data_IF_052325980425
#
_entry.id   IF_052325980425
#
_cell.length_a   1.000
_cell.length_b   1.000
_cell.length_c   1.000
_cell.angle_alpha   90.00
_cell.angle_beta   90.00
_cell.angle_gamma   90.00
#
_symmetry.space_group_name_H-M   'P 1'
#
loop_
_entity.id
_entity.type
_entity.pdbx_description
1 polymer ?
#
# COMPACT_ATOMS: atom_id res chain seq x y z
N UNK A 1 15.40 10.72 -9.79
CA UNK A 1 14.86 11.05 -8.49
C UNK A 1 14.32 12.40 -8.48
N UNK A 2 12.88 12.92 -9.45
CA UNK A 2 12.28 13.60 -9.58
C UNK A 2 11.30 13.85 -8.72
N UNK A 3 10.29 12.57 -9.28
CA UNK A 3 8.76 12.46 -8.38
C UNK A 3 9.27 12.34 -7.49
N UNK A 4 10.27 11.54 -6.35
CA UNK A 4 10.18 11.66 -4.61
C UNK A 4 10.15 13.36 -4.54
N UNK A 5 10.90 14.29 -4.99
CA UNK A 5 11.58 15.43 -4.71
C UNK A 5 10.00 16.23 -4.99
N UNK A 6 9.11 16.04 -5.71
CA UNK A 6 8.24 16.65 -6.43
C UNK A 6 7.11 16.72 -5.61
N UNK A 7 6.90 15.27 -5.18
CA UNK A 7 5.70 14.89 -4.18
C UNK A 7 6.04 14.76 -2.49
N UNK A 8 7.03 14.89 -2.30
CA UNK A 8 7.94 15.64 -1.00
C UNK A 8 7.09 17.02 -0.62
N UNK A 9 7.46 17.66 -1.65
CA UNK A 9 7.15 19.31 -1.39
C UNK A 9 6.07 19.73 -1.40
N UNK A 10 5.28 18.97 -2.84
CA UNK A 10 3.68 19.22 -2.41
C UNK A 10 3.30 18.32 -1.20
N UNK A 11 3.27 17.65 -0.38
CA UNK A 11 2.83 16.62 1.06
C UNK A 11 3.36 18.29 2.02
N UNK A 12 4.83 18.49 1.84
CA UNK A 12 4.88 19.50 2.74
C UNK A 12 3.86 21.00 2.68
N UNK A 13 3.99 21.49 1.05
CA UNK A 13 2.96 22.39 1.54
C UNK A 13 1.21 22.24 1.46
N UNK A 14 0.59 20.83 1.42
CA UNK A 14 -0.50 20.29 2.06
C UNK A 14 -0.68 20.36 3.47
N UNK A 15 0.39 20.07 4.37
CA UNK A 15 0.68 19.91 5.82
C UNK A 15 0.72 21.28 6.86
N UNK A 16 1.25 22.31 5.88
CA UNK A 16 1.75 23.35 5.81
C UNK A 16 0.01 24.49 5.43
N UNK A 17 -0.86 23.80 4.71
CA UNK A 17 -1.81 24.32 4.83
C UNK A 17 -1.65 25.19 3.76
N UNK A 18 -0.96 25.22 3.10
CA UNK A 18 -0.70 26.29 1.71
C UNK A 18 -1.65 26.19 0.41
N UNK A 19 -1.92 24.79 0.57
CA UNK A 19 -2.76 24.45 -0.65
C UNK A 19 -4.10 23.38 0.08
N UNK A 20 -4.90 24.03 -0.71
CA UNK A 20 -6.13 22.79 -0.03
C UNK A 20 -6.19 21.53 -0.02
N UNK A 21 -6.72 20.81 0.60
CA UNK A 21 -6.91 19.34 0.05
C UNK A 21 -7.41 18.98 -1.44
N UNK A 22 -8.70 19.85 -2.14
CA UNK A 22 -9.06 19.24 -3.46
C UNK A 22 -7.53 19.53 -4.05
N UNK A 23 -6.88 20.80 -4.16
CA UNK A 23 -5.72 20.95 -4.56
C UNK A 23 -4.88 19.91 -4.48
N UNK A 24 -4.36 19.44 -3.76
CA UNK A 24 -3.34 18.47 -3.44
C UNK A 24 -3.87 17.63 -3.97
N UNK A 25 -5.38 16.69 -3.87
CA UNK A 25 -5.95 16.00 -4.43
C UNK A 25 -5.76 15.32 -6.60
N UNK A 26 -5.65 16.77 -6.58
CA UNK A 26 -5.74 17.38 -8.02
C UNK A 26 -4.12 17.36 -8.37
N UNK A 27 -3.66 17.82 -8.05
CA UNK A 27 -1.86 17.98 -8.21
C UNK A 27 -1.41 16.19 -8.33
N UNK A 28 -1.64 16.07 -6.98
CA UNK A 28 -1.07 14.39 -6.81
C UNK A 28 -1.58 13.71 -8.03
N UNK A 29 -3.37 13.37 -8.08
CA UNK A 29 -3.85 12.37 -9.54
C UNK A 29 -2.92 13.14 -10.99
N UNK A 30 -2.44 14.38 -11.31
CA UNK A 30 -2.15 14.50 -12.06
C UNK A 30 -0.77 14.06 -12.72
N UNK A 31 -0.02 13.56 -11.25
CA UNK A 31 1.65 13.57 -10.80
C UNK A 31 1.46 11.70 -10.99
N UNK A 32 0.61 11.42 -10.25
CA UNK A 32 -0.01 9.61 -10.20
C UNK A 32 -0.35 9.24 -11.72
N UNK A 33 -0.77 10.14 -12.73
CA UNK A 33 -1.58 9.58 -13.97
C UNK A 33 -0.21 9.35 -15.11
N UNK A 34 0.98 10.41 -14.74
CA UNK A 34 2.10 10.14 -15.61
C UNK A 34 2.88 8.98 -15.25
N UNK A 35 2.97 8.54 -13.97
CA UNK A 35 3.15 7.46 -13.15
C UNK A 35 2.82 5.85 -13.72
N UNK A 36 3.51 5.35 -15.05
CA UNK A 36 2.81 3.89 -15.52
C UNK A 36 2.14 2.96 -14.25
N UNK A 37 0.93 2.79 -14.37
CA UNK A 37 0.08 1.93 -13.89
C UNK A 37 1.08 0.52 -13.50
N UNK A 38 2.31 0.32 -14.49
CA UNK A 38 2.80 -0.98 -14.20
C UNK A 38 3.59 -0.82 -12.97
N UNK A 39 4.14 0.50 -12.82
CA UNK A 39 5.30 0.52 -11.45
C UNK A 39 4.85 0.34 -10.25
N UNK A 40 3.32 0.26 -9.63
CA UNK A 40 3.36 0.30 -8.65
C UNK A 40 2.85 -1.53 -8.12
N UNK A 41 1.90 -1.88 -8.94
CA UNK A 41 1.73 -3.61 -8.43
C UNK A 41 3.42 -3.99 -8.39
N UNK A 42 4.61 -3.40 -9.07
CA UNK A 42 5.90 -3.76 -8.70
C UNK A 42 6.43 -3.09 -7.39
N UNK A 43 6.20 -2.43 -6.95
CA UNK A 43 6.41 -1.36 -5.84
C UNK A 43 5.95 -2.03 -4.38
N UNK A 44 4.32 -2.70 -4.68
CA UNK A 44 3.70 -3.60 -3.68
C UNK A 44 4.64 -4.93 -3.55
N UNK A 45 4.49 -5.73 -4.60
CA UNK A 45 5.11 -6.96 -5.24
C UNK A 45 6.58 -6.88 -4.33
N UNK A 46 7.85 -5.83 -4.77
CA UNK A 46 9.16 -5.72 -4.19
C UNK A 46 8.70 -5.31 -2.25
N UNK A 47 8.10 -4.99 -2.20
CA UNK A 47 7.82 -4.79 -0.25
C UNK A 47 7.12 -5.60 0.35
N UNK A 48 6.39 -6.45 -0.35
CA UNK A 48 5.82 -7.72 -0.19
C UNK A 48 6.80 -9.28 0.12
N UNK A 49 7.71 -9.00 -0.73
CA UNK A 49 8.63 -9.97 -0.59
C UNK A 49 9.81 -9.62 -0.26
N UNK A 50 10.49 -8.14 0.46
CA UNK A 50 10.98 -7.86 1.33
C UNK A 50 10.64 -8.22 2.32
N UNK A 51 9.16 -8.25 2.94
CA UNK A 51 9.09 -8.55 4.51
C UNK A 51 8.41 -10.17 4.63
N UNK A 52 8.24 -10.98 3.32
CA UNK A 52 8.05 -12.61 3.72
C UNK A 52 9.58 -12.69 3.67
N UNK A 53 10.41 -12.42 2.68
CA UNK A 53 12.05 -12.66 2.91
C UNK A 53 12.55 -11.92 4.29
N UNK A 54 11.73 -11.54 5.32
CA UNK A 54 12.19 -11.22 6.24
C UNK A 54 13.47 -10.20 6.54
N UNK A 55 13.70 -9.56 5.39
CA UNK A 55 14.52 -7.97 5.10
C UNK A 55 14.35 -7.03 6.19
N UNK A 56 12.53 -7.00 6.27
CA UNK A 56 12.03 -5.53 6.72
C UNK A 56 11.30 -6.46 8.01
N UNK A 57 10.87 -6.27 9.13
CA UNK A 57 10.03 -6.72 10.14
C UNK A 57 9.03 -6.27 10.27
N UNK A 58 7.60 -6.80 10.42
CA UNK A 58 6.34 -6.28 10.34
C UNK A 58 5.50 -4.86 10.73
N UNK A 59 6.63 -4.47 11.50
CA UNK A 59 6.30 -3.27 11.95
C UNK A 59 6.45 -2.14 11.01
N UNK A 60 7.34 -2.43 10.16
CA UNK A 60 8.09 -1.36 9.66
C UNK A 60 7.10 -1.53 8.14
N UNK A 61 6.37 -3.02 7.54
CA UNK A 61 5.94 -3.78 6.60
C UNK A 61 4.83 -2.63 6.69
N UNK A 62 4.08 -2.77 7.76
CA UNK A 62 2.37 -2.22 8.46
C UNK A 62 2.43 -0.72 8.00
N UNK A 63 3.59 -0.31 8.56
CA UNK A 63 3.41 1.33 8.79
C UNK A 63 3.97 1.91 7.26
N UNK A 64 4.53 1.15 6.26
CA UNK A 64 4.81 1.20 5.12
C UNK A 64 3.74 1.50 4.12
N UNK A 65 2.55 0.09 4.05
CA UNK A 65 1.79 -0.19 3.54
C UNK A 65 0.40 0.60 3.76
N UNK A 66 0.54 0.46 5.23
CA UNK A 66 -1.00 1.70 5.71
C UNK A 66 -1.04 2.99 4.69
N UNK A 67 0.28 3.53 5.33
CA UNK A 67 0.50 4.96 4.67
C UNK A 67 0.51 4.93 3.44
N UNK A 68 1.36 4.00 2.73
CA UNK A 68 0.90 4.06 0.74
C UNK A 68 -0.32 3.96 0.67
N UNK A 69 -0.89 3.18 1.28
CA UNK A 69 -2.73 2.91 0.91
C UNK A 69 -3.21 4.40 1.02
N UNK A 70 -2.98 4.94 2.34
CA UNK A 70 -3.59 6.30 2.77
C UNK A 70 -3.67 6.97 1.50
N UNK A 71 -2.63 7.50 1.44
CA UNK A 71 -2.05 8.47 0.50
C UNK A 71 -2.37 8.08 -1.19
N UNK A 72 -2.42 6.92 -1.49
CA UNK A 72 -2.56 6.89 -3.11
C UNK A 72 -3.65 5.57 -3.30
N UNK A 73 -4.64 5.35 -2.87
CA UNK A 73 -5.92 5.13 -2.52
C UNK A 73 -6.78 5.62 -3.92
N UNK A 74 -6.53 7.31 -3.76
CA UNK A 74 -7.82 8.02 -4.68
C UNK A 74 -7.01 7.57 -6.36
N UNK A 75 -5.57 6.90 -6.21
CA UNK A 75 -5.01 6.60 -7.82
C UNK A 75 -5.12 5.33 -7.85
N UNK A 76 -5.65 4.29 -7.17
CA UNK A 76 -5.15 2.97 -7.21
C UNK A 76 -6.43 2.29 -8.28
N UNK A 77 -6.52 1.83 -9.39
CA UNK A 77 -7.77 1.51 -10.02
C UNK A 77 -7.67 0.05 -9.48
N UNK A 78 -8.77 -0.03 -10.16
CA UNK A 78 -9.41 -1.74 -10.25
C UNK A 78 -8.21 -2.61 -11.20
N UNK A 79 -7.72 -3.99 -11.01
CA UNK A 79 -7.76 -4.57 -10.09
C UNK A 79 -7.08 -4.61 -8.80
N UNK A 80 -6.14 -3.67 -9.09
CA UNK A 80 -4.83 -3.19 -7.99
C UNK A 80 -5.55 -3.24 -6.73
N UNK A 81 -6.36 -2.06 -6.51
CA UNK A 81 -6.98 -1.45 -4.92
C UNK A 81 -7.92 -2.71 -4.58
N UNK A 82 -8.46 -3.42 -5.79
CA UNK A 82 -9.29 -5.06 -4.49
C UNK A 82 -8.17 -5.68 -3.98
N UNK A 83 -6.76 -6.50 -4.95
CA UNK A 83 -6.20 -7.03 -4.45
C UNK A 83 -4.81 -6.79 -3.31
N UNK A 84 -4.99 -5.34 -3.08
CA UNK A 84 -4.13 -4.50 -1.82
C UNK A 84 -5.43 -4.32 -0.96
N UNK A 85 -6.81 -4.57 -0.87
CA UNK A 85 -7.38 -4.30 0.30
C UNK A 85 -7.53 -5.22 1.26
N UNK A 86 -7.34 -6.23 0.93
CA UNK A 86 -7.45 -7.85 1.88
C UNK A 86 -6.23 -7.88 2.69
N UNK A 87 -4.82 -7.88 1.97
CA UNK A 87 -3.54 -7.14 3.42
C UNK A 87 -3.82 -6.13 4.23
N UNK A 88 -4.31 -4.91 3.34
CA UNK A 88 -4.73 -4.05 4.35
C UNK A 88 -5.42 -3.88 5.60
N UNK A 89 -6.75 -4.70 5.36
CA UNK A 89 -7.64 -5.32 6.44
C UNK A 89 -6.52 -5.90 7.39
N UNK A 90 -5.89 -7.43 7.02
CA UNK A 90 -5.25 -7.74 8.13
C UNK A 90 -3.90 -7.14 8.81
N UNK A 91 -3.54 -6.20 8.05
CA UNK A 91 -2.50 -5.48 9.01
C UNK A 91 -3.37 -4.12 9.95
N UNK A 92 -4.29 -4.35 9.57
CA UNK A 92 -5.45 -3.07 10.52
C UNK A 92 -6.22 -4.08 11.93
N UNK A 93 -5.97 -5.44 11.33
CA UNK A 93 -6.44 -6.14 12.53
C UNK A 93 -4.86 -6.68 13.36
N UNK A 94 -4.02 -6.53 12.73
CA UNK A 94 -2.68 -7.09 13.22
C UNK A 94 -2.26 -6.30 14.72
N UNK A 95 -1.61 -7.12 15.71
CA UNK A 95 -1.48 -6.14 16.87
C UNK A 95 -0.14 -6.69 17.41
N UNK A 96 0.85 -6.44 17.56
CA UNK A 96 1.99 -7.06 18.24
C UNK A 96 1.93 -7.40 19.93
N UNK A 97 0.42 -6.30 20.50
CA UNK A 97 0.25 -6.79 21.73
C UNK A 97 -1.41 -7.15 21.57
N UNK A 98 -1.77 -8.73 21.80
CA UNK A 98 -3.05 -9.34 21.97
C UNK A 98 -3.86 -9.17 22.96
N UNK A 99 -2.76 -9.43 23.99
CA UNK A 99 -3.70 -8.97 25.07
C UNK A 99 -4.37 -7.67 25.43
N UNK A 100 -3.93 -6.49 24.98
CA UNK A 100 -4.72 -5.14 25.17
C UNK A 100 -5.55 -5.19 24.55
N UNK A 101 -5.68 -5.57 23.21
CA UNK A 101 -6.62 -5.84 22.18
C UNK A 101 -7.77 -6.20 22.29
N UNK A 102 -7.74 -7.62 23.02
CA UNK A 102 -9.12 -8.33 23.39
C UNK A 102 -9.98 -7.46 24.07
N UNK A 103 -9.70 -6.88 25.09
CA UNK A 103 -10.29 -6.32 26.24
C UNK A 103 -11.67 -5.31 25.61
N UNK A 104 -11.14 -4.54 24.52
CA UNK A 104 -12.15 -3.17 24.11
C UNK A 104 -12.54 -3.04 22.57
N UNK A 105 -12.35 -4.10 21.85
CA UNK A 105 -12.42 -4.06 19.89
C UNK A 105 -13.21 -5.11 20.10
N UNK A 106 -14.82 -4.67 19.12
CA UNK A 106 -15.22 -6.14 18.25
C UNK A 106 -13.70 -6.42 17.15
N UNK A 107 -12.53 -6.06 17.17
CA UNK A 107 -11.79 -5.73 16.03
C UNK A 107 -11.35 -7.90 15.97
N UNK A 108 -11.09 -8.84 15.06
CA UNK A 108 -10.19 -9.71 15.16
C UNK A 108 -9.09 -9.35 15.33
N UNK A 109 -8.61 -10.04 16.57
CA UNK A 109 -7.33 -10.01 16.20
C UNK A 109 -6.63 -11.17 15.16
N UNK A 110 -5.43 -10.84 14.01
CA UNK A 110 -4.66 -11.89 13.43
C UNK A 110 -2.99 -11.49 14.34
N UNK A 111 -2.50 -13.04 13.92
CA UNK A 111 -1.07 -13.07 14.11
C UNK A 111 -0.32 -12.32 13.09
N UNK A 112 0.92 -12.86 12.90
CA UNK A 112 1.90 -12.57 12.14
C UNK A 112 1.86 -13.36 11.17
N UNK A 113 1.61 -14.77 11.46
CA UNK A 113 1.39 -15.80 10.45
C UNK A 113 0.26 -15.71 9.66
N UNK A 114 -0.80 -15.23 10.70
CA UNK A 114 -1.80 -15.25 9.26
C UNK A 114 -1.62 -13.96 8.45
N UNK A 115 -0.80 -12.37 8.91
CA UNK A 115 -0.49 -11.63 8.36
C UNK A 115 0.88 -11.86 6.95
N UNK A 116 1.68 -13.05 7.38
CA UNK A 116 2.51 -13.75 6.08
C UNK A 116 1.55 -14.65 5.21
N UNK A 117 0.64 -15.34 5.49
CA UNK A 117 -0.70 -16.02 4.42
C UNK A 117 -0.91 -15.16 3.94
N UNK A 118 -1.71 -13.87 4.15
CA UNK A 118 -2.13 -12.90 3.17
C UNK A 118 -1.33 -12.19 2.51
N UNK A 119 -0.22 -12.30 3.20
CA UNK A 119 0.90 -11.08 2.22
C UNK A 119 1.45 -12.34 0.71
N UNK A 120 1.32 -13.50 1.72
CA UNK A 120 1.62 -14.62 0.26
C UNK A 120 0.79 -14.65 -0.60
N UNK A 121 -0.70 -14.44 -0.35
CA UNK A 121 -1.94 -14.30 -1.53
C UNK A 121 -1.67 -13.02 -1.90
N UNK A 122 -1.84 -12.31 -1.75
CA UNK A 122 -1.54 -10.94 -2.18
C UNK A 122 -0.34 -10.70 -3.33
N UNK A 123 0.68 -11.33 -2.77
CA UNK A 123 1.63 -11.22 -3.73
C UNK A 123 1.90 -12.25 -4.68
N UNK A 124 1.11 -13.19 -4.97
CA UNK A 124 0.78 -13.91 -5.84
C UNK A 124 -0.63 -13.10 -6.70
N UNK A 125 -1.54 -12.81 -6.56
CA UNK A 125 -2.24 -12.23 -6.91
C UNK A 125 -1.66 -10.84 -7.91
N UNK A 126 -0.50 -10.51 -7.33
CA UNK A 126 0.09 -8.93 -7.93
C UNK A 126 1.00 -9.45 -9.28
N UNK A 127 1.83 -10.65 -8.91
CA UNK A 127 2.15 -10.82 -10.03
C UNK A 127 1.92 -11.85 -11.06
N UNK A 128 0.33 -12.11 -10.79
CA UNK A 128 -1.01 -12.96 -12.18
C UNK A 128 -0.90 -11.36 -12.59
N UNK A 129 -1.30 -10.48 -12.08
CA UNK A 129 -1.33 -8.88 -12.71
C UNK A 129 -0.42 -8.62 -13.30
N UNK A 130 0.69 -8.59 -13.03
CA UNK A 130 1.84 -8.17 -13.88
C UNK A 130 2.59 -9.12 -15.11
N UNK A 131 1.60 -10.50 -14.82
CA UNK A 131 2.40 -11.14 -15.84
C UNK A 131 0.89 -11.11 -16.75
N UNK A 132 0.03 -10.93 -16.66
CA UNK A 132 -1.17 -10.41 -17.47
C UNK A 132 -1.33 -9.70 -18.14
N UNK A 133 -0.87 -8.00 -17.85
CA UNK A 133 0.00 -7.01 -18.39
C UNK A 133 0.98 -6.93 -19.25
N UNK A 134 1.85 -7.53 -19.15
CA UNK A 134 2.86 -8.53 -20.32
C UNK A 134 2.66 -9.18 -21.61
N UNK A 135 1.21 -9.57 -20.92
CA UNK A 135 0.58 -10.47 -22.69
C UNK A 135 -0.33 -9.81 -23.31
N UNK A 136 -0.63 -8.90 -23.40
CA UNK A 136 -1.20 -7.82 -23.67
C UNK A 136 -0.81 -7.46 -25.32
N UNK A 137 -1.24 -8.19 -26.55
CA UNK A 137 -0.56 -7.83 -27.94
C UNK A 137 -0.76 -6.33 -28.20
N UNK A 138 -0.05 -5.67 -28.27
CA UNK A 138 -0.33 -4.35 -29.17
C UNK A 138 -0.88 -4.63 -30.45
#
# INVERSE_FOLDING_TARGET
MEFDKEFSQLSTEYIEGRISKEDYESATKKMFADVPLSTKPKQYTEKISDYLGGRIGISEFQRWYLDSIKTERAFIEEPLISILYELFNALLDYSPYPIEYGKNSKQKYISEDEVKAQATSTLDQLNELLVSDNNTPE
#
